data_IF_735771745291
#
_entry.id   IF_735771745291
#
_cell.length_a   1.000
_cell.length_b   1.000
_cell.length_c   1.000
_cell.angle_alpha   90.00
_cell.angle_beta   90.00
_cell.angle_gamma   90.00
#
_symmetry.space_group_name_H-M   'P 1'
#
loop_
_entity.id
_entity.type
_entity.pdbx_description
1 polymer ?
#
# COMPACT_ATOMS: atom_id res chain seq x y z
N UNK A 1 -12.71 -35.70 -27.94
CA UNK A 1 -12.04 -35.85 -26.92
C UNK A 1 -11.01 -34.77 -26.79
N UNK A 2 -11.65 -34.01 -25.73
CA UNK A 2 -10.70 -33.13 -25.04
C UNK A 2 -10.10 -33.67 -23.99
N UNK A 3 -8.37 -34.01 -23.73
CA UNK A 3 -7.49 -33.75 -22.79
C UNK A 3 -8.48 -33.54 -21.51
N UNK A 4 -8.58 -34.07 -20.38
CA UNK A 4 -9.03 -34.00 -19.18
C UNK A 4 -7.77 -33.58 -18.61
N UNK A 5 -7.42 -32.40 -18.51
CA UNK A 5 -5.95 -32.14 -17.48
C UNK A 5 -6.28 -32.35 -16.41
N UNK A 6 -5.92 -32.97 -15.45
CA UNK A 6 -6.21 -32.60 -14.03
C UNK A 6 -5.66 -31.96 -13.72
N UNK A 7 -7.07 -30.71 -13.52
CA UNK A 7 -6.56 -29.65 -12.73
C UNK A 7 -6.82 -30.69 -11.11
N UNK A 8 -6.01 -30.11 -10.05
CA UNK A 8 -5.73 -30.59 -8.89
C UNK A 8 -7.02 -30.48 -8.10
N UNK A 9 -7.95 -30.97 -7.58
CA UNK A 9 -9.13 -30.67 -6.82
C UNK A 9 -8.95 -30.30 -5.55
N UNK A 10 -8.10 -29.12 -5.23
CA UNK A 10 -7.50 -28.05 -4.55
C UNK A 10 -7.60 -26.92 -4.76
N UNK A 11 -7.08 -26.26 -5.89
CA UNK A 11 -7.03 -25.17 -6.59
C UNK A 11 -8.03 -24.14 -5.75
N UNK A 12 -8.71 -24.23 -5.57
CA UNK A 12 -9.92 -23.32 -4.56
C UNK A 12 -10.08 -23.29 -3.36
N UNK A 13 -10.16 -24.50 -2.60
CA UNK A 13 -10.65 -25.41 -1.33
C UNK A 13 -9.60 -25.48 0.02
N UNK A 14 -8.76 -25.01 0.20
CA UNK A 14 -7.82 -24.65 0.92
C UNK A 14 -7.83 -23.41 1.10
N UNK A 15 -9.13 -22.41 1.80
CA UNK A 15 -9.13 -21.49 1.97
C UNK A 15 -8.81 -20.27 0.95
N UNK A 16 -9.06 -19.81 0.76
CA UNK A 16 -8.47 -18.90 -1.40
C UNK A 16 -8.61 -17.85 -1.50
N UNK A 17 -7.59 -17.43 0.16
CA UNK A 17 -6.87 -16.14 0.58
C UNK A 17 -5.34 -16.68 0.11
N UNK A 18 -4.70 -17.83 0.08
CA UNK A 18 -3.19 -18.18 -0.39
C UNK A 18 -3.11 -17.95 -2.00
N UNK A 19 -3.56 -17.50 -2.77
CA UNK A 19 -3.25 -17.10 -3.94
C UNK A 19 -2.80 -15.47 -3.97
N UNK A 20 -3.40 -14.79 -3.05
CA UNK A 20 -2.96 -12.97 -3.36
C UNK A 20 -2.18 -12.89 -2.22
N UNK A 21 -2.27 -13.62 -0.80
CA UNK A 21 -1.36 -13.31 0.43
C UNK A 21 0.00 -13.49 0.38
N UNK A 22 0.30 -14.97 -1.00
CA UNK A 22 1.77 -14.75 -0.63
C UNK A 22 2.41 -13.92 -1.91
N UNK A 23 1.93 -13.58 -2.91
CA UNK A 23 2.08 -12.82 -3.56
C UNK A 23 1.87 -11.69 -3.28
N UNK A 24 0.90 -10.83 -2.46
CA UNK A 24 0.96 -9.55 -1.87
C UNK A 24 2.04 -9.37 -0.63
N UNK A 25 2.87 -10.56 -0.10
CA UNK A 25 3.97 -10.64 0.64
C UNK A 25 5.18 -9.79 -0.06
N UNK A 26 5.09 -10.51 -1.51
CA UNK A 26 6.04 -10.15 -2.33
C UNK A 26 6.52 -8.56 -3.01
N UNK A 27 4.88 -8.37 -3.62
CA UNK A 27 4.63 -6.92 -3.94
C UNK A 27 4.10 -5.73 -2.86
N UNK A 28 4.10 -6.09 -1.46
CA UNK A 28 4.17 -5.48 -0.40
C UNK A 28 5.12 -5.49 0.51
N UNK A 29 5.89 -4.36 1.39
CA UNK A 29 6.30 -4.52 2.44
C UNK A 29 5.61 -3.85 3.81
N UNK A 30 5.94 -4.41 4.90
CA UNK A 30 5.79 -3.61 6.39
C UNK A 30 6.60 -3.52 6.69
N UNK A 31 6.69 -1.52 7.43
CA UNK A 31 7.19 -1.24 8.16
C UNK A 31 6.95 -1.00 9.30
N UNK A 32 7.67 -0.77 10.25
CA UNK A 32 7.87 -0.32 11.61
C UNK A 32 7.43 1.24 11.82
N UNK A 33 6.27 1.04 13.34
CA UNK A 33 6.28 2.76 13.56
C UNK A 33 7.32 3.49 13.61
N UNK A 34 7.59 4.60 13.39
CA UNK A 34 9.32 5.40 13.68
C UNK A 34 8.67 6.96 14.57
N UNK A 35 9.43 7.04 15.76
CA UNK A 35 9.16 8.06 16.41
C UNK A 35 8.40 9.69 15.15
N UNK A 36 7.33 9.91 15.64
CA UNK A 36 6.79 10.98 14.37
C UNK A 36 5.51 10.78 13.90
N UNK A 37 5.66 8.83 13.88
CA UNK A 37 4.59 8.37 12.89
C UNK A 37 3.32 9.27 12.50
N UNK A 38 3.07 9.53 13.90
CA UNK A 38 1.66 10.03 14.09
C UNK A 38 1.39 11.42 13.48
N UNK A 39 2.28 12.31 13.88
CA UNK A 39 2.40 13.75 13.78
C UNK A 39 2.21 13.86 12.01
N UNK A 40 3.26 12.98 11.22
CA UNK A 40 3.27 12.73 9.77
C UNK A 40 2.06 12.34 9.22
N UNK A 41 1.19 10.82 10.19
CA UNK A 41 -0.03 10.75 10.04
C UNK A 41 -1.41 11.86 9.81
N UNK A 42 -1.22 12.55 10.86
CA UNK A 42 -2.12 13.76 10.85
C UNK A 42 -2.05 14.88 9.87
N UNK A 43 -0.33 15.29 9.54
CA UNK A 43 0.26 15.98 9.36
C UNK A 43 -0.21 15.93 7.43
N UNK A 44 -0.03 14.50 6.84
CA UNK A 44 -0.48 14.55 5.43
C UNK A 44 -1.99 14.70 5.42
N UNK A 45 -2.96 14.08 6.64
CA UNK A 45 -4.54 14.56 6.08
C UNK A 45 -4.62 15.99 6.14
N UNK A 46 -4.26 16.63 6.96
CA UNK A 46 -4.45 18.40 6.96
C UNK A 46 -4.20 18.72 5.84
N UNK A 47 -2.86 18.63 5.15
CA UNK A 47 -2.40 19.08 3.84
C UNK A 47 -2.98 18.72 2.73
N UNK A 48 -3.16 17.24 2.68
CA UNK A 48 -4.46 16.59 1.39
C UNK A 48 -5.67 17.64 1.74
N UNK A 49 -6.12 17.82 2.90
CA UNK A 49 -7.71 18.66 2.86
C UNK A 49 -7.60 20.11 2.87
N UNK A 50 -6.78 20.84 3.04
CA UNK A 50 -6.27 22.06 2.62
C UNK A 50 -5.67 22.34 0.99
N UNK A 51 -4.97 21.49 0.77
CA UNK A 51 -4.54 21.06 -0.61
C UNK A 51 -5.77 20.97 -1.38
N UNK A 52 -6.87 20.09 -0.84
CA UNK A 52 -8.25 20.28 -1.49
C UNK A 52 -9.25 21.45 -1.89
N UNK A 53 -9.44 21.96 -0.86
CA UNK A 53 -10.25 23.16 -0.67
C UNK A 53 -9.46 24.19 -1.95
N UNK A 54 -8.30 24.32 -1.63
CA UNK A 54 -7.39 25.42 -2.31
C UNK A 54 -7.42 24.79 -4.02
N UNK A 55 -7.51 23.95 -3.92
CA UNK A 55 -7.44 23.08 -5.83
C UNK A 55 -9.14 23.80 -6.05
N UNK A 56 -10.12 23.41 -5.56
CA UNK A 56 -11.23 23.74 -6.03
C UNK A 56 -11.64 26.05 -6.61
N UNK A 57 -11.25 26.69 -5.80
CA UNK A 57 -10.72 27.62 -5.47
C UNK A 57 -9.61 28.13 -6.55
N UNK A 58 -8.72 27.45 -7.17
CA UNK A 58 -7.48 27.58 -8.26
C UNK A 58 -8.50 27.15 -9.44
N UNK A 59 -9.14 26.08 -9.44
CA UNK A 59 -9.80 25.67 -10.96
C UNK A 59 -10.55 26.63 -11.66
N UNK A 60 -11.44 27.89 -10.67
CA UNK A 60 -11.91 29.00 -11.19
C UNK A 60 -10.91 30.46 -11.76
N UNK A 61 -9.53 29.71 -11.64
CA UNK A 61 -8.49 30.95 -12.05
C UNK A 61 -7.60 30.51 -13.12
N UNK A 62 -7.00 29.21 -13.10
CA UNK A 62 -6.22 28.50 -13.78
C UNK A 62 -6.32 26.96 -14.13
N UNK A 63 -5.77 26.46 -15.15
CA UNK A 63 -6.19 24.97 -14.95
C UNK A 63 -4.97 24.09 -14.77
N UNK A 64 -3.47 24.89 -15.29
CA UNK A 64 -2.29 24.27 -14.61
C UNK A 64 -2.08 24.46 -13.46
N UNK A 65 -2.48 25.68 -13.02
CA UNK A 65 -2.28 25.71 -11.14
C UNK A 65 -3.18 24.85 -10.51
N UNK A 66 -4.13 23.74 -10.90
CA UNK A 66 -5.41 23.14 -10.51
C UNK A 66 -4.71 21.94 -10.14
N UNK A 67 -3.63 21.55 -11.92
CA UNK A 67 -3.30 19.98 -11.86
C UNK A 67 -1.89 19.82 -11.01
N UNK A 68 -1.31 21.06 -10.81
CA UNK A 68 -0.25 20.90 -9.51
C UNK A 68 -0.52 21.06 -7.94
N UNK A 69 -1.83 21.40 -8.13
CA UNK A 69 -2.49 21.60 -6.84
C UNK A 69 -3.31 20.28 -6.08
N UNK A 70 -3.70 19.37 -7.56
CA UNK A 70 -4.14 17.91 -7.46
C UNK A 70 -3.05 17.02 -7.00
N UNK A 71 -2.16 17.42 -8.03
CA UNK A 71 -0.57 16.17 -7.55
C UNK A 71 -0.53 16.28 -5.94
N UNK A 72 -0.44 17.73 -5.43
CA UNK A 72 0.24 17.74 -4.22
C UNK A 72 -1.13 17.27 -3.47
N UNK A 73 -1.94 17.26 -3.57
CA UNK A 73 -3.21 16.76 -2.75
C UNK A 73 -3.21 14.89 -2.94
N UNK A 74 -2.99 14.71 -4.10
CA UNK A 74 -3.20 13.47 -4.44
C UNK A 74 -1.45 12.64 -3.38
N UNK A 75 -0.42 13.28 -3.23
CA UNK A 75 0.63 12.88 -2.54
C UNK A 75 0.33 12.76 -1.74
N UNK A 76 -0.11 13.99 -0.97
CA UNK A 76 -0.49 13.80 0.51
C UNK A 76 -1.30 12.95 0.96
N UNK A 77 -2.89 12.49 0.37
CA UNK A 77 -3.41 11.41 0.49
C UNK A 77 -3.09 10.25 0.58
N UNK A 78 -2.00 10.03 -0.61
CA UNK A 78 -1.61 8.65 -0.40
C UNK A 78 -0.97 8.19 0.47
N UNK A 79 -0.08 9.11 1.24
CA UNK A 79 1.13 9.12 1.91
C UNK A 79 0.08 8.94 3.16
N UNK A 80 -0.64 9.21 3.57
CA UNK A 80 -1.82 9.04 4.61
C UNK A 80 -2.33 7.92 4.58
N UNK A 81 -2.85 7.14 3.48
CA UNK A 81 -2.96 5.91 2.93
C UNK A 81 -2.09 5.27 3.39
N UNK A 82 -0.80 5.22 2.72
CA UNK A 82 0.24 3.69 3.05
C UNK A 82 0.57 3.84 4.41
N UNK A 83 0.63 5.50 5.77
CA UNK A 83 1.08 5.60 6.67
C UNK A 83 -0.69 4.88 7.51
N UNK A 84 -1.59 4.95 7.34
CA UNK A 84 -2.64 4.53 8.14
C UNK A 84 -2.25 2.42 7.92
N UNK A 85 -2.68 2.85 6.70
CA UNK A 85 -2.35 0.56 6.18
C UNK A 85 -0.91 0.05 6.87
N UNK A 86 -0.19 0.83 7.16
CA UNK A 86 1.32 0.08 7.54
C UNK A 86 1.91 -0.57 6.43
N UNK A 87 1.43 -0.61 5.17
CA UNK A 87 1.87 -1.05 3.75
C UNK A 87 2.56 -0.53 2.93
N UNK A 88 3.43 -1.04 1.89
CA UNK A 88 4.21 0.12 1.30
C UNK A 88 4.38 -1.22 0.06
N UNK A 89 4.21 -0.68 -1.50
CA UNK A 89 4.32 -1.50 -2.46
C UNK A 89 5.90 -1.03 -2.81
N UNK A 90 6.28 -2.61 -3.07
CA UNK A 90 7.92 -2.62 -3.79
C UNK A 90 8.50 -1.74 -4.59
N UNK A 91 7.76 -1.68 -5.41
CA UNK A 91 7.50 -0.99 -7.05
C UNK A 91 7.33 0.27 -7.05
N UNK A 92 6.78 0.59 -6.19
CA UNK A 92 6.15 1.97 -5.81
C UNK A 92 4.93 2.18 -6.55
N UNK A 93 4.48 3.70 -6.38
CA UNK A 93 2.84 4.38 -6.82
C UNK A 93 3.22 5.05 -8.03
N UNK A 94 2.31 4.82 -8.96
CA UNK A 94 1.80 6.23 -10.00
C UNK A 94 1.66 7.47 -9.33
N UNK A 95 3.28 8.05 -10.16
CA UNK A 95 3.73 9.66 -9.90
C UNK A 95 4.37 9.32 -8.26
N UNK A 96 4.64 8.83 -7.91
CA UNK A 96 4.93 8.92 -6.57
C UNK A 96 6.20 8.91 -6.08
N UNK A 97 6.94 10.00 -5.20
CA UNK A 97 8.41 9.72 -5.75
C UNK A 97 8.96 8.52 -4.25
N UNK A 98 10.26 8.34 -5.45
CA UNK A 98 10.79 7.34 -4.89
C UNK A 98 11.63 7.24 -3.82
N UNK A 99 12.20 8.41 -2.82
CA UNK A 99 13.03 8.57 -2.25
C UNK A 99 11.96 8.71 -0.81
N UNK A 100 10.35 8.36 -0.95
CA UNK A 100 9.47 8.64 -0.06
C UNK A 100 9.43 7.31 0.34
N UNK A 101 9.27 6.40 -1.46
CA UNK A 101 9.16 4.79 -0.53
C UNK A 101 10.83 3.90 0.08
N UNK A 102 11.88 4.74 -0.33
CA UNK A 102 13.25 4.06 -0.05
C UNK A 102 12.95 4.55 1.42
N UNK A 103 12.78 5.85 1.87
CA UNK A 103 12.02 6.36 3.54
C UNK A 103 11.24 4.75 4.83
N UNK A 104 10.65 4.17 3.46
CA UNK A 104 9.87 3.35 4.41
C UNK A 104 10.53 1.44 4.30
N UNK A 105 11.16 1.81 3.38
CA UNK A 105 11.53 0.55 3.22
C UNK A 105 13.08 -0.10 3.96
N UNK A 106 13.44 1.71 4.19
CA UNK A 106 14.50 1.20 4.97
C UNK A 106 14.05 1.26 6.64
N UNK A 107 12.50 1.08 6.77
CA UNK A 107 12.38 1.16 8.06
C UNK A 107 11.47 -0.53 8.19
N UNK A 108 11.43 -1.23 7.11
CA UNK A 108 10.74 -2.49 6.98
C UNK A 108 11.15 -3.77 7.73
N UNK A 109 9.83 -4.26 8.17
CA UNK A 109 9.86 -5.01 9.08
C UNK A 109 10.45 -6.65 8.13
N UNK A 110 11.59 -7.09 8.78
CA UNK A 110 12.29 -8.46 8.08
C UNK A 110 11.40 -9.41 8.22
N UNK A 111 10.69 -9.73 7.64
CA UNK A 111 9.30 -11.34 7.45
C UNK A 111 10.39 -11.95 7.09
N UNK A 112 10.21 -12.94 7.82
CA UNK A 112 11.26 -14.76 7.41
C UNK A 112 10.01 -15.58 6.28
N UNK A 113 10.30 -15.31 5.45
CA UNK A 113 9.69 -16.07 4.18
C UNK A 113 9.89 -17.81 4.69
N UNK A 114 10.65 -18.11 5.44
CA UNK A 114 10.98 -19.54 5.62
C UNK A 114 9.70 -19.96 7.01
N UNK A 115 9.13 -19.01 7.66
CA UNK A 115 8.14 -19.14 8.72
C UNK A 115 6.97 -19.64 8.15
N UNK A 116 7.15 -21.04 7.96
CA UNK A 116 5.68 -21.28 7.47
C UNK A 116 4.69 -21.67 9.09
N UNK A 117 4.98 -21.92 9.83
CA UNK A 117 4.33 -22.35 11.33
C UNK A 117 3.30 -21.55 11.95
N UNK A 118 3.22 -21.02 11.02
CA UNK A 118 1.89 -19.76 11.46
C UNK A 118 0.71 -20.14 10.65
N UNK A 119 1.23 -20.88 9.32
CA UNK A 119 0.08 -21.34 8.61
C UNK A 119 -0.26 -23.21 8.95
N UNK A 120 0.70 -23.23 9.81
CA UNK A 120 -0.12 -24.67 10.24
C UNK A 120 -0.88 -24.66 11.56
N UNK A 121 -0.20 -23.61 12.81
CA UNK A 121 -1.49 -23.40 13.73
C UNK A 121 -2.60 -23.05 13.47
N UNK A 122 -3.14 -22.51 11.93
CA UNK A 122 -4.47 -22.44 11.95
C UNK A 122 -5.38 -23.84 11.39
N UNK A 123 -4.70 -24.67 11.02
CA UNK A 123 -5.54 -26.19 11.26
C UNK A 123 -5.69 -27.31 12.21
N UNK A 124 -4.88 -26.84 13.41
CA UNK A 124 -5.04 -27.55 14.51
C UNK A 124 -6.40 -26.74 15.85
N UNK A 125 -7.04 -26.53 15.15
CA UNK A 125 -8.55 -26.16 15.84
C UNK A 125 -9.54 -26.84 15.16
#
# INVERSE_FOLDING_TARGET
MFNDFRESKFLNESGSKRGNWYMNRLDYFQYHRYPGYKQQKYGSLLIGVLFYFISLNILTSTFIGFIVCCYICYLALLTFNILRTQRCRYRGYFLYPTKIILFFRAREVPVNLNDFDSVATMNSK
#
